data_IF_983394509412
#
_entry.id   IF_983394509412
#
_cell.length_a   1.000
_cell.length_b   1.000
_cell.length_c   1.000
_cell.angle_alpha   90.00
_cell.angle_beta   90.00
_cell.angle_gamma   90.00
#
_symmetry.space_group_name_H-M   'P 1'
#
loop_
_entity.id
_entity.type
_entity.pdbx_description
1 polymer ?
#
# COMPACT_ATOMS: atom_id res chain seq x y z
N UNK A 1 7.67 44.17 -3.79
CA UNK A 1 8.77 43.53 -2.83
C UNK A 1 9.06 42.12 -3.17
N UNK A 2 10.42 41.86 -4.21
CA UNK A 2 10.32 40.30 -4.43
C UNK A 2 10.31 39.51 -3.33
N UNK A 3 9.91 38.48 -3.64
CA UNK A 3 9.57 36.91 -2.26
C UNK A 3 11.40 36.37 -2.39
N UNK A 4 11.41 36.02 -1.20
CA UNK A 4 13.09 35.42 -1.12
C UNK A 4 13.09 34.47 -1.92
N UNK A 5 13.82 33.78 -2.42
CA UNK A 5 13.90 32.52 -3.33
C UNK A 5 13.81 31.03 -2.44
N UNK A 6 13.77 31.47 -0.98
CA UNK A 6 13.97 30.51 -0.03
C UNK A 6 12.11 30.10 0.01
N UNK A 7 11.15 31.78 0.09
CA UNK A 7 9.78 31.68 0.47
C UNK A 7 9.44 31.33 -0.68
N UNK A 8 9.75 31.55 -2.04
CA UNK A 8 9.18 30.79 -2.90
C UNK A 8 9.20 29.81 -3.38
N UNK A 9 10.61 28.85 -3.00
CA UNK A 9 10.80 27.65 -2.97
C UNK A 9 9.69 26.73 -2.23
N UNK A 10 9.50 27.33 -0.75
CA UNK A 10 8.67 26.51 0.11
C UNK A 10 7.31 26.71 -0.68
N UNK A 11 6.61 27.66 -1.29
CA UNK A 11 5.49 28.06 -1.76
C UNK A 11 5.05 26.90 -3.19
N UNK A 12 6.49 26.79 -3.85
CA UNK A 12 6.43 26.12 -5.00
C UNK A 12 5.96 24.36 -4.70
N UNK A 13 7.29 24.26 -3.84
CA UNK A 13 7.40 23.04 -3.12
C UNK A 13 5.54 22.59 -2.42
N UNK A 14 5.14 23.27 -1.87
CA UNK A 14 3.68 23.19 -1.00
C UNK A 14 2.80 23.07 -2.17
N UNK A 15 2.93 23.54 -3.32
CA UNK A 15 2.22 23.76 -5.06
C UNK A 15 2.06 22.02 -4.90
N UNK A 16 3.56 21.61 -5.31
CA UNK A 16 3.45 19.90 -5.60
C UNK A 16 3.14 19.05 -4.54
N UNK A 17 3.01 19.80 -3.65
CA UNK A 17 2.82 18.78 -2.63
C UNK A 17 0.81 18.68 -2.58
N UNK A 18 0.08 19.82 -2.89
CA UNK A 18 -0.85 20.47 -2.61
C UNK A 18 -1.64 19.41 -3.65
N UNK A 19 -1.08 19.19 -4.63
CA UNK A 19 -1.46 18.70 -5.86
C UNK A 19 -1.24 17.21 -5.87
N UNK A 20 0.03 16.65 -5.20
CA UNK A 20 -0.21 14.82 -4.90
C UNK A 20 -0.81 14.80 -3.76
N UNK A 21 -1.12 15.69 -2.96
CA UNK A 21 -2.44 15.16 -1.79
C UNK A 21 -3.86 15.45 -2.06
N UNK A 22 -3.97 15.96 -3.08
CA UNK A 22 -5.26 15.83 -3.80
C UNK A 22 -5.91 14.20 -4.85
N UNK A 23 -4.37 14.17 -5.55
CA UNK A 23 -4.21 12.75 -5.98
C UNK A 23 -4.51 11.85 -5.40
N UNK A 24 -3.70 11.48 -4.08
CA UNK A 24 -4.07 10.54 -3.01
C UNK A 24 -4.99 10.97 -3.05
N UNK A 25 -6.30 11.69 -2.18
CA UNK A 25 -7.49 11.55 -1.93
C UNK A 25 -8.41 11.15 -3.04
N UNK A 26 -8.08 11.39 -4.42
CA UNK A 26 -9.09 11.38 -5.59
C UNK A 26 -8.58 9.04 -5.75
N UNK A 27 -7.21 9.26 -5.61
CA UNK A 27 -7.27 8.24 -5.75
C UNK A 27 -7.62 6.88 -4.88
N UNK A 28 -7.39 7.11 -3.39
CA UNK A 28 -8.41 6.58 -2.12
C UNK A 28 -9.83 6.42 -2.36
N UNK A 29 -10.63 7.54 -2.47
CA UNK A 29 -12.08 7.58 -2.83
C UNK A 29 -12.24 7.00 -4.25
N UNK A 30 -11.42 6.73 -5.00
CA UNK A 30 -11.97 6.11 -6.22
C UNK A 30 -11.89 4.81 -6.42
N UNK A 31 -11.08 3.74 -5.28
CA UNK A 31 -10.73 3.14 -4.82
C UNK A 31 -11.64 2.06 -3.64
N UNK A 32 -12.40 3.11 -3.02
CA UNK A 32 -13.23 2.73 -2.07
C UNK A 32 -14.91 3.03 -2.64
N UNK A 33 -14.77 3.88 -3.65
CA UNK A 33 -16.33 3.59 -4.38
C UNK A 33 -16.51 2.56 -5.69
N UNK A 34 -15.10 2.00 -5.94
CA UNK A 34 -15.27 0.79 -6.53
C UNK A 34 -15.24 -0.58 -6.35
N UNK A 35 -15.47 -0.76 -5.03
CA UNK A 35 -15.18 -1.93 -4.12
C UNK A 35 -15.66 -3.13 -4.77
N UNK A 36 -16.57 -3.22 -5.80
CA UNK A 36 -17.13 -4.47 -6.84
C UNK A 36 -15.81 -5.05 -8.01
N UNK A 37 -14.96 -3.96 -8.22
CA UNK A 37 -14.11 -3.95 -9.06
C UNK A 37 -12.36 -4.83 -8.28
N UNK A 38 -12.13 -3.74 -7.07
CA UNK A 38 -11.38 -3.87 -6.09
C UNK A 38 -11.66 -4.57 -4.62
N UNK A 39 -11.28 -5.93 -4.59
CA UNK A 39 -11.61 -6.38 -3.33
C UNK A 39 -10.63 -6.05 -2.09
N UNK A 40 -9.41 -5.10 -2.43
CA UNK A 40 -8.84 -5.22 -1.72
C UNK A 40 -8.58 -3.94 -0.70
N UNK A 41 -9.16 -3.89 0.51
CA UNK A 41 -9.00 -2.81 1.01
C UNK A 41 -8.29 -2.09 1.94
N UNK A 42 -6.94 -3.02 1.45
CA UNK A 42 -5.93 -2.57 2.46
C UNK A 42 -5.05 -1.34 2.59
N UNK A 43 -5.29 -0.70 1.54
CA UNK A 43 -4.68 0.65 1.11
C UNK A 43 -4.99 1.89 1.34
N UNK A 44 -6.46 1.77 1.35
CA UNK A 44 -7.47 3.08 0.53
C UNK A 44 -7.61 4.16 2.12
N UNK A 45 -7.44 3.23 3.38
CA UNK A 45 -7.25 4.23 4.23
C UNK A 45 -5.89 4.96 4.55
N UNK A 46 -4.67 4.29 4.63
CA UNK A 46 -3.20 5.05 4.88
C UNK A 46 -3.20 5.82 3.86
N UNK A 47 -3.99 5.54 2.79
CA UNK A 47 -3.90 6.62 1.44
C UNK A 47 -4.41 7.77 1.68
N UNK A 48 -5.65 7.85 1.77
CA UNK A 48 -6.29 8.54 2.66
C UNK A 48 -5.79 9.65 3.42
N UNK A 49 -5.18 9.03 4.51
CA UNK A 49 -4.54 9.63 5.70
C UNK A 49 -3.50 10.79 5.20
N UNK A 50 -2.73 10.10 4.20
CA UNK A 50 -1.22 10.34 3.89
C UNK A 50 -2.07 11.51 2.86
N UNK A 51 -3.12 11.57 1.64
CA UNK A 51 -3.35 12.50 1.14
C UNK A 51 -3.76 13.93 2.12
N UNK A 52 -5.02 13.64 2.99
CA UNK A 52 -5.46 14.06 3.86
C UNK A 52 -4.21 15.32 4.35
N UNK A 53 -3.40 14.81 5.33
CA UNK A 53 -2.32 15.19 5.91
C UNK A 53 -1.49 16.43 4.98
N UNK A 54 -1.24 15.53 3.74
CA UNK A 54 -0.08 16.45 2.96
C UNK A 54 -0.85 17.62 2.64
N UNK A 55 -2.15 17.29 2.80
CA UNK A 55 -3.30 19.01 1.64
C UNK A 55 -3.14 19.18 3.08
N UNK A 56 -3.47 18.98 4.52
CA UNK A 56 -3.46 20.44 5.25
C UNK A 56 -2.06 21.02 5.53
N UNK A 57 -0.85 20.38 5.49
CA UNK A 57 0.26 20.79 5.23
C UNK A 57 0.83 21.71 4.14
N UNK A 58 0.12 21.25 3.46
CA UNK A 58 0.33 22.65 2.08
C UNK A 58 -0.23 23.56 1.95
N UNK A 59 -1.63 23.98 2.62
CA UNK A 59 -2.36 24.87 2.62
C UNK A 59 -1.53 25.55 3.72
N UNK A 60 -1.12 25.19 5.05
CA UNK A 60 -0.48 25.68 6.29
C UNK A 60 0.92 26.89 5.18
N UNK A 61 1.67 25.74 4.69
CA UNK A 61 2.80 26.42 3.91
C UNK A 61 2.83 26.92 3.08
N UNK A 62 1.67 27.79 2.07
CA UNK A 62 1.28 28.86 1.38
C UNK A 62 1.03 29.82 1.87
N UNK A 63 -0.54 29.30 3.61
CA UNK A 63 -0.41 30.88 3.73
C UNK A 63 0.77 31.43 4.57
N UNK A 64 1.94 30.73 4.80
CA UNK A 64 3.25 30.89 6.00
C UNK A 64 4.13 31.62 4.80
N UNK A 65 4.45 31.08 3.45
CA UNK A 65 5.04 31.61 2.43
C UNK A 65 4.18 33.21 2.39
N UNK A 66 2.93 33.81 1.75
CA UNK A 66 2.45 34.33 1.42
C UNK A 66 2.42 35.54 2.83
N UNK A 67 2.12 35.21 3.73
CA UNK A 67 1.89 36.27 4.60
C UNK A 67 3.20 36.66 5.57
N UNK A 68 4.25 35.92 5.31
CA UNK A 68 5.57 35.94 6.03
C UNK A 68 5.63 36.19 7.93
N UNK A 69 4.41 36.18 8.59
CA UNK A 69 4.60 35.90 9.95
C UNK A 69 5.36 34.77 10.21
N UNK A 70 6.13 34.68 10.97
CA UNK A 70 6.99 34.14 12.29
C UNK A 70 5.79 32.89 12.61
N UNK A 71 4.60 33.77 13.40
CA UNK A 71 3.92 32.32 13.88
C UNK A 71 2.91 31.29 13.23
N UNK A 72 2.46 31.90 11.84
CA UNK A 72 2.26 30.75 11.00
C UNK A 72 3.54 30.00 10.57
N UNK A 73 4.69 30.20 10.32
CA UNK A 73 5.57 29.23 9.92
C UNK A 73 5.87 28.47 10.83
N UNK A 74 6.16 29.19 12.44
CA UNK A 74 6.27 28.57 13.62
C UNK A 74 5.62 26.75 13.51
N UNK A 75 4.29 27.46 13.09
CA UNK A 75 3.08 26.43 13.09
C UNK A 75 3.04 25.20 12.03
N UNK A 76 3.66 25.91 11.23
CA UNK A 76 3.58 25.19 10.01
C UNK A 76 5.01 24.08 10.04
N UNK A 77 5.73 24.75 10.39
CA UNK A 77 6.94 23.62 11.06
C UNK A 77 6.50 23.02 12.13
N UNK A 78 5.97 22.62 13.55
CA UNK A 78 5.42 22.06 13.88
C UNK A 78 4.69 21.08 13.48
N UNK A 79 3.73 21.39 12.56
CA UNK A 79 3.02 20.17 11.82
C UNK A 79 3.88 19.28 10.55
N UNK A 80 4.52 20.12 10.11
CA UNK A 80 5.54 19.05 9.11
C UNK A 80 6.28 18.30 10.06
N UNK A 81 7.25 18.67 11.26
CA UNK A 81 7.58 17.53 12.07
C UNK A 81 6.79 16.83 12.74
N UNK A 82 5.38 16.84 12.84
CA UNK A 82 4.25 15.94 13.28
C UNK A 82 3.83 15.26 12.28
N UNK A 83 3.82 15.74 11.31
CA UNK A 83 3.83 14.38 9.86
C UNK A 83 5.19 14.01 9.57
N UNK A 84 6.69 14.15 9.58
CA UNK A 84 7.69 13.91 9.79
C UNK A 84 7.76 12.41 10.43
N UNK A 85 7.30 12.54 12.02
CA UNK A 85 7.54 11.77 12.87
C UNK A 85 6.54 10.57 12.62
N UNK A 86 5.09 10.75 12.19
CA UNK A 86 4.09 10.00 11.60
C UNK A 86 4.45 8.93 10.49
N UNK A 87 4.85 9.80 9.49
CA UNK A 87 5.07 8.98 8.21
C UNK A 87 6.92 7.87 9.14
N UNK A 88 7.43 8.32 9.72
CA UNK A 88 8.46 7.48 10.26
C UNK A 88 8.10 6.31 10.60
N UNK A 89 7.15 6.27 11.76
CA UNK A 89 6.46 5.76 12.31
C UNK A 89 5.35 4.40 11.76
N UNK A 90 4.32 4.94 10.85
CA UNK A 90 4.05 4.13 9.77
C UNK A 90 4.48 3.45 9.16
N UNK A 91 6.31 3.80 8.24
CA UNK A 91 7.33 3.21 8.04
C UNK A 91 7.82 1.82 8.48
N UNK A 92 7.84 2.06 9.86
CA UNK A 92 8.58 1.16 11.13
C UNK A 92 7.26 0.23 11.26
N UNK A 93 6.45 0.15 11.41
CA UNK A 93 5.28 -0.62 11.37
C UNK A 93 5.02 -1.48 10.22
N UNK A 94 5.16 -0.54 9.03
CA UNK A 94 5.08 -1.25 7.60
C UNK A 94 5.98 -2.26 7.57
N UNK A 95 7.26 -2.03 7.67
CA UNK A 95 8.30 -2.76 7.60
C UNK A 95 7.99 -3.99 8.45
N UNK A 96 7.81 -4.04 9.92
CA UNK A 96 7.36 -4.90 10.82
C UNK A 96 6.67 -6.00 10.27
N UNK A 97 5.42 -5.35 9.89
CA UNK A 97 4.51 -6.10 9.42
C UNK A 97 4.72 -6.94 8.28
N UNK A 98 5.78 -6.22 7.56
CA UNK A 98 6.00 -7.02 6.06
C UNK A 98 7.81 -8.11 6.30
N UNK A 99 8.21 -7.58 6.91
CA UNK A 99 9.58 -8.42 7.55
C UNK A 99 9.45 -9.85 8.11
N UNK A 100 8.56 -10.20 8.18
CA UNK A 100 8.71 -11.65 9.11
C UNK A 100 8.20 -12.81 7.73
N UNK A 101 9.27 -13.71 8.02
CA UNK A 101 9.66 -14.94 6.87
C UNK A 101 10.22 -14.57 5.49
N UNK A 102 11.69 -13.63 5.27
CA UNK A 102 12.63 -14.02 4.75
C UNK A 102 13.57 -15.26 5.03
N UNK A 103 13.02 -16.01 5.59
CA UNK A 103 13.50 -17.06 5.90
C UNK A 103 12.84 -18.70 5.10
N UNK A 104 13.24 -18.88 3.87
CA UNK A 104 13.48 -19.62 3.34
C UNK A 104 13.35 -19.37 1.47
N UNK A 105 14.35 -18.95 1.00
CA UNK A 105 14.91 -18.69 -0.26
C UNK A 105 15.37 -20.25 -0.68
N UNK A 106 14.20 -20.94 -1.07
CA UNK A 106 14.40 -22.24 -2.15
C UNK A 106 14.63 -21.95 -3.57
N UNK A 107 15.74 -21.72 -3.67
CA UNK A 107 16.51 -21.97 -4.93
C UNK A 107 15.51 -23.18 -5.79
N UNK A 108 15.21 -22.28 -6.84
CA UNK A 108 14.60 -23.16 -8.54
C UNK A 108 13.32 -23.68 -8.25
N UNK A 109 12.51 -23.70 -7.81
CA UNK A 109 11.22 -23.73 -7.87
C UNK A 109 9.94 -22.18 -7.85
N UNK A 110 9.59 -21.90 -8.61
CA UNK A 110 9.31 -20.83 -8.94
C UNK A 110 8.03 -20.91 -7.93
N UNK A 111 8.03 -19.90 -7.60
CA UNK A 111 6.67 -19.15 -6.70
C UNK A 111 6.11 -20.39 -6.08
N UNK A 112 6.20 -21.76 -5.61
CA UNK A 112 5.15 -22.28 -5.34
C UNK A 112 5.49 -23.26 -3.92
N UNK A 113 6.79 -23.11 -2.99
CA UNK A 113 6.87 -23.86 -2.01
C UNK A 113 6.95 -22.80 -0.99
N UNK A 114 6.64 -21.16 -1.06
CA UNK A 114 6.92 -20.43 0.12
C UNK A 114 5.52 -19.95 0.48
N UNK A 115 4.36 -20.22 0.31
CA UNK A 115 2.96 -20.12 0.50
C UNK A 115 2.18 -20.92 1.84
N UNK A 116 3.13 -21.17 2.71
CA UNK A 116 2.81 -22.15 4.23
C UNK A 116 1.96 -20.95 5.64
N UNK A 117 0.64 -20.75 5.34
CA UNK A 117 -0.16 -19.79 5.79
C UNK A 117 1.09 -19.69 7.46
N UNK A 118 1.44 -20.58 8.11
CA UNK A 118 1.97 -20.58 9.44
C UNK A 118 2.88 -19.17 9.39
N UNK A 119 3.45 -19.09 8.61
CA UNK A 119 4.92 -17.57 8.09
C UNK A 119 3.89 -16.69 8.39
N UNK A 120 3.08 -16.26 8.68
CA UNK A 120 2.40 -14.73 8.47
C UNK A 120 2.43 -13.96 10.08
N UNK A 121 2.80 -12.88 10.12
CA UNK A 121 2.81 -11.82 11.37
C UNK A 121 1.12 -12.31 11.13
N UNK A 122 1.25 -12.49 12.70
CA UNK A 122 -0.25 -12.47 13.77
C UNK A 122 -1.21 -11.26 13.64
N UNK A 123 -0.49 -10.29 13.03
CA UNK A 123 -1.49 -9.20 13.01
C UNK A 123 -2.30 -9.17 11.51
N UNK A 124 -1.45 -9.31 10.56
CA UNK A 124 -2.09 -9.65 9.52
C UNK A 124 -3.17 -10.37 9.28
N UNK A 125 -2.40 -11.96 9.45
CA UNK A 125 -3.89 -13.16 9.76
C UNK A 125 -5.10 -12.64 10.23
N UNK A 126 -4.94 -11.98 11.57
CA UNK A 126 -6.16 -11.18 12.28
C UNK A 126 -6.78 -10.26 11.33
N UNK A 127 -5.79 -9.61 11.02
CA UNK A 127 -7.10 -8.26 10.27
C UNK A 127 -7.35 -8.72 8.74
N UNK A 128 -6.83 -9.97 8.01
CA UNK A 128 -7.30 -10.33 7.16
C UNK A 128 -7.95 -11.43 6.52
N UNK A 129 -8.05 -12.58 7.50
CA UNK A 129 -7.55 -13.68 6.84
C UNK A 129 -8.65 -14.09 7.86
N UNK A 130 -9.14 -13.81 9.43
CA UNK A 130 -10.16 -14.14 10.53
C UNK A 130 -11.29 -13.81 10.12
N UNK A 131 -12.21 -14.78 10.52
CA UNK A 131 -13.66 -14.96 11.02
C UNK A 131 -14.73 -14.58 9.62
N UNK A 132 -15.68 -13.34 9.70
CA UNK A 132 -16.63 -13.15 9.21
C UNK A 132 -16.09 -12.44 7.94
N UNK A 133 -14.95 -11.70 8.19
CA UNK A 133 -14.38 -10.50 7.23
C UNK A 133 -13.66 -10.92 5.68
N UNK A 134 -13.06 -12.56 6.36
CA UNK A 134 -12.93 -13.01 5.08
C UNK A 134 -13.84 -13.66 4.24
N UNK A 135 -15.26 -13.98 4.64
CA UNK A 135 -16.53 -14.39 3.95
C UNK A 135 -16.79 -13.04 2.97
N UNK A 136 -16.73 -12.04 3.47
CA UNK A 136 -16.98 -10.67 2.32
C UNK A 136 -15.61 -10.66 1.51
N UNK A 137 -14.66 -10.29 2.02
CA UNK A 137 -12.94 -10.39 0.84
C UNK A 137 -13.39 -12.02 0.08
N UNK A 138 -13.49 -12.99 0.16
CA UNK A 138 -14.11 -14.32 -0.41
C UNK A 138 -15.17 -13.82 -1.54
N UNK A 139 -15.98 -13.63 -1.06
CA UNK A 139 -17.44 -12.98 -1.96
C UNK A 139 -17.11 -12.41 -3.21
N UNK A 140 -16.81 -11.13 -2.73
CA UNK A 140 -15.87 -10.49 -3.48
C UNK A 140 -15.27 -10.82 -4.80
N UNK A 141 -13.95 -11.48 -4.09
CA UNK A 141 -13.34 -12.43 -5.08
C UNK A 141 -13.91 -13.53 -6.13
N UNK A 142 -14.80 -13.95 -5.49
CA UNK A 142 -15.46 -14.70 -6.75
C UNK A 142 -16.43 -13.67 -7.76
N UNK A 143 -17.21 -13.02 -7.24
CA UNK A 143 -18.03 -12.00 -7.70
C UNK A 143 -17.22 -11.29 -8.94
N UNK A 144 -15.98 -10.50 -8.56
CA UNK A 144 -15.01 -9.77 -9.17
C UNK A 144 -14.25 -10.82 -10.40
N UNK A 145 -14.36 -11.89 -10.24
CA UNK A 145 -13.89 -13.44 -11.16
C UNK A 145 -12.24 -13.00 -11.67
N UNK A 146 -11.81 -12.58 -10.34
CA UNK A 146 -10.36 -12.48 -10.73
C UNK A 146 -9.40 -13.73 -10.74
N UNK A 147 -10.01 -14.93 -11.60
CA UNK A 147 -9.37 -16.05 -12.39
C UNK A 147 -10.01 -16.01 -12.91
N UNK A 148 -10.99 -15.49 -13.89
CA UNK A 148 -11.44 -15.26 -15.26
C UNK A 148 -10.79 -15.05 -16.54
N UNK A 149 -9.36 -14.11 -16.28
CA UNK A 149 -8.53 -13.47 -16.94
C UNK A 149 -7.45 -13.92 -17.26
N UNK A 150 -7.59 -14.97 -16.32
CA UNK A 150 -6.06 -16.67 -16.72
C UNK A 150 -6.59 -17.29 -17.71
N UNK A 151 -8.19 -17.37 -17.45
CA UNK A 151 -8.59 -18.19 -19.19
C UNK A 151 -7.27 -18.41 -20.13
N UNK A 152 -6.38 -17.88 -20.89
CA UNK A 152 -6.36 -17.64 -22.08
C UNK A 152 -5.15 -18.15 -22.55
N UNK A 153 -4.17 -18.58 -21.96
CA UNK A 153 -2.88 -19.50 -22.08
C UNK A 153 -2.10 -19.84 -21.20
N UNK A 154 -2.15 -21.70 -21.53
CA UNK A 154 -1.61 -22.44 -20.56
C UNK A 154 -0.17 -22.40 -20.30
N UNK A 155 0.96 -21.49 -21.18
CA UNK A 155 2.10 -21.15 -20.77
C UNK A 155 1.88 -20.26 -20.49
N UNK A 156 1.12 -19.00 -20.51
CA UNK A 156 0.94 -18.15 -19.49
C UNK A 156 1.11 -18.26 -18.09
N UNK A 157 0.44 -19.34 -17.56
CA UNK A 157 0.11 -19.66 -16.17
C UNK A 157 1.30 -20.39 -15.19
N UNK A 158 2.30 -20.47 -16.05
CA UNK A 158 3.80 -20.46 -15.49
C UNK A 158 4.51 -19.40 -15.13
N UNK A 159 4.22 -18.33 -15.58
CA UNK A 159 5.11 -17.31 -15.48
C UNK A 159 4.68 -15.52 -14.91
N UNK A 160 3.22 -15.46 -14.91
CA UNK A 160 3.01 -14.44 -14.72
C UNK A 160 1.51 -14.43 -13.66
N UNK A 161 1.35 -14.94 -12.85
CA UNK A 161 0.21 -14.95 -11.72
C UNK A 161 0.72 -14.16 -10.45
N UNK A 162 -0.38 -13.06 -10.62
CA UNK A 162 -0.22 -12.59 -9.26
C UNK A 162 -0.35 -13.81 -7.70
N UNK A 163 0.22 -13.37 -6.43
CA UNK A 163 0.10 -14.32 -5.52
C UNK A 163 -0.89 -14.30 -5.04
N UNK A 164 -2.51 -13.90 -4.90
CA UNK A 164 -3.43 -13.93 -5.21
C UNK A 164 -4.04 -14.73 -6.37
N UNK A 165 -3.66 -14.78 -7.16
CA UNK A 165 -4.28 -15.76 -8.54
C UNK A 165 -3.84 -17.13 -8.42
N UNK A 166 -2.10 -17.07 -7.95
CA UNK A 166 -1.49 -18.40 -7.98
C UNK A 166 -2.16 -19.70 -6.66
N UNK A 167 -2.71 -18.74 -5.38
CA UNK A 167 -3.09 -19.36 -4.37
C UNK A 167 -4.54 -19.74 -4.29
N UNK A 168 -5.42 -18.96 -5.25
CA UNK A 168 -6.49 -19.08 -5.22
C UNK A 168 -6.97 -19.96 -6.53
N UNK A 169 -6.70 -19.39 -7.91
CA UNK A 169 -7.20 -19.93 -9.04
C UNK A 169 -6.64 -21.10 -9.84
N UNK A 170 -5.85 -22.02 -8.95
CA UNK A 170 -5.31 -23.06 -9.12
C UNK A 170 -5.09 -24.44 -7.79
N UNK A 171 -5.32 -25.32 -8.21
CA UNK A 171 -5.09 -25.99 -6.98
C UNK A 171 -3.66 -26.16 -6.63
N UNK A 172 -3.72 -26.66 -5.33
CA UNK A 172 -2.29 -26.82 -4.65
C UNK A 172 -0.99 -27.74 -5.97
N UNK A 173 -0.31 -27.41 -5.60
CA UNK A 173 0.64 -28.23 -6.31
C UNK A 173 0.94 -29.70 -5.96
N UNK A 174 0.94 -29.24 -4.66
CA UNK A 174 1.24 -31.05 -3.82
C UNK A 174 -0.05 -31.77 -3.67
N UNK A 175 -1.48 -31.15 -4.28
CA UNK A 175 -2.60 -32.20 -4.37
C UNK A 175 -2.05 -33.07 -5.89
N UNK A 176 -1.30 -33.01 -6.36
CA UNK A 176 -1.15 -34.27 -7.36
C UNK A 176 -2.05 -33.52 -8.54
N UNK A 177 -2.89 -32.55 -8.96
CA UNK A 177 -4.12 -32.56 -9.56
C UNK A 177 -2.79 -31.94 -10.99
N UNK A 178 -3.61 -33.06 -12.58
CA UNK A 178 -3.39 -32.31 -13.58
C UNK A 178 -4.14 -31.93 -14.55
N UNK A 179 -3.59 -30.78 -14.87
CA UNK A 179 -4.23 -29.49 -15.71
C UNK A 179 -4.95 -30.31 -17.10
N UNK A 180 -6.06 -30.18 -16.95
CA UNK A 180 -6.33 -30.81 -18.18
C UNK A 180 -6.78 -29.46 -19.29
N UNK A 181 -7.24 -28.36 -18.63
CA UNK A 181 -7.26 -26.95 -19.94
C UNK A 181 -7.01 -26.09 -18.57
N UNK A 182 -7.26 -24.89 -19.07
CA UNK A 182 -6.98 -23.40 -18.59
C UNK A 182 -7.48 -23.48 -16.87
N UNK A 183 -8.51 -24.16 -16.60
CA UNK A 183 -9.39 -23.94 -15.64
C UNK A 183 -9.90 -25.02 -14.99
N UNK A 184 -9.53 -26.52 -15.66
CA UNK A 184 -10.15 -27.93 -15.65
C UNK A 184 -9.12 -28.67 -14.97
N UNK A 185 -9.35 -29.60 -13.93
CA UNK A 185 -7.92 -29.51 -12.99
C UNK A 185 -8.71 -30.93 -13.11
N UNK A 186 -7.91 -32.33 -13.27
CA UNK A 186 -8.12 -33.63 -13.02
C UNK A 186 -7.58 -34.74 -11.53
N UNK A 187 -8.28 -34.71 -11.11
CA UNK A 187 -8.56 -35.50 -9.66
C UNK A 187 -7.69 -36.65 -9.79
N UNK A 188 -6.68 -37.34 -9.75
CA UNK A 188 -6.03 -38.75 -9.72
C UNK A 188 -6.69 -39.90 -9.28
N UNK A 189 -7.37 -40.97 -10.08
CA UNK A 189 -8.19 -41.99 -9.58
C UNK A 189 -7.94 -42.50 -8.63
N UNK A 190 -6.50 -42.28 -7.84
CA UNK A 190 -6.09 -42.62 -6.32
C UNK A 190 -6.17 -41.48 -5.16
N UNK A 191 -6.97 -40.73 -5.72
CA UNK A 191 -7.29 -39.40 -4.73
C UNK A 191 -6.06 -38.26 -4.68
N UNK A 192 -6.28 -37.18 -4.14
CA UNK A 192 -5.14 -36.53 -4.36
C UNK A 192 -3.93 -37.31 -3.33
N UNK A 193 -2.52 -36.78 -3.80
CA UNK A 193 -1.31 -37.27 -3.84
C UNK A 193 -0.75 -36.74 -2.07
N UNK A 194 -1.60 -35.89 -1.15
CA UNK A 194 -1.36 -35.83 -0.07
C UNK A 194 -3.25 -35.70 0.80
N UNK A 195 -2.88 -36.13 1.65
CA UNK A 195 -4.45 -35.76 2.72
C UNK A 195 -4.45 -34.23 3.21
N UNK A 196 -4.02 -33.36 2.59
CA UNK A 196 -4.19 -31.70 2.96
C UNK A 196 -5.81 -31.39 3.00
N UNK A 197 -6.27 -30.47 3.48
CA UNK A 197 -7.63 -29.99 3.58
C UNK A 197 -7.88 -29.51 2.32
N UNK A 198 -6.55 -28.08 1.50
CA UNK A 198 -6.99 -27.56 0.72
C UNK A 198 -6.91 -28.58 -0.72
N UNK A 199 -6.82 -29.85 -0.79
CA UNK A 199 -6.99 -30.64 -1.56
C UNK A 199 -8.48 -31.22 -1.68
N UNK A 200 -8.89 -31.43 -0.92
CA UNK A 200 -10.43 -31.58 -0.60
C UNK A 200 -11.23 -30.65 -0.79
N UNK A 201 -10.83 -29.16 -0.37
CA UNK A 201 -11.50 -28.39 -0.57
C UNK A 201 -11.29 -27.70 -1.52
N UNK A 202 -10.40 -27.72 -3.01
CA UNK A 202 -10.70 -27.39 -4.24
C UNK A 202 -12.11 -28.03 -5.09
N UNK A 203 -12.08 -26.49 -5.91
CA UNK A 203 -13.65 -27.10 -7.01
C UNK A 203 -13.37 -26.80 -8.38
N UNK A 204 -13.94 -27.64 -9.52
CA UNK A 204 -13.99 -26.59 -10.42
C UNK A 204 -14.75 -25.76 -11.12
N UNK A 205 -15.45 -25.37 -10.33
CA UNK A 205 -16.38 -24.53 -10.24
C UNK A 205 -15.17 -23.07 -9.73
N UNK A 206 -16.10 -22.39 -10.92
CA UNK A 206 -15.89 -20.98 -11.15
C UNK A 206 -15.40 -19.95 -10.09
N UNK A 207 -16.86 -20.56 -9.69
CA UNK A 207 -17.33 -19.49 -7.99
C UNK A 207 -17.03 -20.21 -7.13
N UNK A 208 -16.34 -21.22 -7.26
CA UNK A 208 -15.65 -21.94 -5.67
C UNK A 208 -14.37 -21.99 -4.97
N UNK A 209 -13.61 -22.17 -6.53
CA UNK A 209 -12.34 -22.33 -6.88
C UNK A 209 -11.46 -22.91 -5.59
N UNK A 210 -10.11 -22.73 -5.47
CA UNK A 210 -10.02 -22.57 -3.74
C UNK A 210 -10.03 -21.25 -3.33
N UNK A 211 -11.04 -20.68 -2.77
CA UNK A 211 -11.33 -19.69 -2.25
C UNK A 211 -11.35 -19.68 -0.93
N UNK A 212 -12.38 -21.05 -0.65
CA UNK A 212 -12.16 -21.90 0.94
C UNK A 212 -10.51 -22.01 1.36
N UNK A 213 -9.78 -22.36 0.58
CA UNK A 213 -8.16 -22.78 0.56
C UNK A 213 -7.41 -21.73 2.04
N UNK A 214 -6.59 -22.64 2.37
CA UNK A 214 -5.14 -21.92 3.56
C UNK A 214 -4.15 -21.61 2.05
N UNK A 215 -4.15 -22.10 1.44
CA UNK A 215 -3.43 -21.40 -0.10
C UNK A 215 -3.93 -19.86 -0.38
N UNK A 216 -4.88 -19.98 -0.82
CA UNK A 216 -5.96 -18.79 -1.04
C UNK A 216 -5.39 -17.43 -0.09
N UNK A 217 -5.98 -17.76 0.92
CA UNK A 217 -5.38 -16.78 2.35
C UNK A 217 -3.81 -16.42 2.11
N UNK A 218 -3.10 -17.88 1.90
CA UNK A 218 -1.58 -17.09 1.94
C UNK A 218 -1.19 -16.67 0.33
N UNK A 219 -1.77 -16.74 -0.33
CA UNK A 219 -1.56 -15.53 -1.94
C UNK A 219 -2.05 -13.98 -1.13
N UNK A 220 -3.29 -13.81 -0.72
CA UNK A 220 -4.02 -12.92 -0.69
C UNK A 220 -3.04 -12.02 0.45
N UNK A 221 -2.54 -12.87 1.44
CA UNK A 221 -1.70 -12.33 2.49
C UNK A 221 -0.15 -11.96 1.57
N UNK A 222 0.03 -12.36 0.36
CA UNK A 222 1.44 -12.16 -0.07
C UNK A 222 1.34 -11.09 -0.74
N UNK A 223 0.21 -11.07 -1.77
CA UNK A 223 -0.40 -9.84 -2.04
C UNK A 223 -0.30 -8.77 -1.93
N UNK A 224 -1.19 -8.86 -0.18
CA UNK A 224 -0.91 -7.60 0.61
C UNK A 224 0.65 -7.14 0.83
N UNK A 225 0.99 -8.16 0.95
CA UNK A 225 2.12 -7.66 2.31
C UNK A 225 3.37 -7.00 0.31
N UNK A 226 3.57 -7.55 -0.78
CA UNK A 226 4.22 -7.06 -1.48
C UNK A 226 3.34 -5.35 -2.05
N UNK A 227 2.23 -5.02 -1.72
CA UNK A 227 1.41 -3.43 -1.71
C UNK A 227 1.73 -2.64 -0.49
N UNK A 228 2.28 -3.07 0.61
CA UNK A 228 2.25 -2.34 1.60
C UNK A 228 4.06 -2.33 1.57
N UNK A 229 4.89 -3.37 0.76
CA UNK A 229 6.18 -2.61 0.70
C UNK A 229 6.17 -1.47 -0.09
N UNK A 230 5.50 -1.84 -1.64
CA UNK A 230 5.50 -0.72 -2.31
C UNK A 230 5.07 0.88 -1.76
N UNK A 231 4.18 0.82 -0.91
CA UNK A 231 3.85 1.50 -0.34
C UNK A 231 4.76 2.50 0.65
N UNK A 232 5.35 1.59 1.37
CA UNK A 232 6.50 1.50 2.34
C UNK A 232 7.90 2.26 1.66
N UNK A 233 8.32 2.12 0.20
CA UNK A 233 9.26 2.58 -0.44
C UNK A 233 8.91 3.81 -0.83
N UNK A 234 7.22 3.88 -1.53
CA UNK A 234 6.79 5.50 -1.76
C UNK A 234 6.85 6.45 -0.23
N UNK A 235 6.24 5.86 0.47
CA UNK A 235 6.54 6.40 1.64
C UNK A 235 7.53 6.88 2.08
N UNK A 236 8.85 6.02 2.21
CA UNK A 236 10.45 6.58 2.23
C UNK A 236 10.87 7.81 1.48
N UNK A 237 10.43 7.77 0.06
CA UNK A 237 10.46 8.78 -0.67
C UNK A 237 9.83 10.12 -0.39
N UNK A 238 8.50 10.10 0.45
CA UNK A 238 8.03 11.10 0.82
C UNK A 238 8.61 11.53 1.93
N UNK A 239 9.38 10.66 2.93
CA UNK A 239 9.56 11.33 3.85
C UNK A 239 10.94 12.43 3.10
N UNK A 240 11.75 11.69 2.54
CA UNK A 240 12.95 12.65 1.76
C UNK A 240 12.32 14.04 1.37
N UNK A 241 11.46 14.05 0.63
CA UNK A 241 11.04 15.08 0.02
C UNK A 241 10.19 16.10 1.17
N UNK A 242 9.65 15.58 1.97
CA UNK A 242 9.35 16.42 2.79
C UNK A 242 10.08 16.55 3.97
N UNK A 243 11.35 16.28 4.36
CA UNK A 243 12.33 16.94 5.23
C UNK A 243 13.15 17.80 4.53
N UNK A 244 13.10 17.92 2.74
CA UNK A 244 13.69 18.82 2.31
C UNK A 244 12.69 20.15 2.29
N UNK A 245 11.71 20.00 2.05
CA UNK A 245 10.71 21.31 2.43
C UNK A 245 10.87 22.16 4.03
N UNK A 246 11.04 20.89 4.62
CA UNK A 246 11.28 21.19 6.11
C UNK A 246 12.57 21.78 6.56
N UNK A 247 13.94 21.87 5.43
CA UNK A 247 14.96 22.19 5.95
C UNK A 247 14.86 23.71 5.03
N UNK A 248 14.32 24.18 3.77
CA UNK A 248 14.08 25.17 3.47
C UNK A 248 13.23 26.08 4.26
N UNK A 249 12.37 25.59 4.79
CA UNK A 249 11.23 26.38 5.91
C UNK A 249 12.34 27.13 6.77
N UNK A 250 13.06 26.01 7.80
CA UNK A 250 13.98 26.55 8.21
C UNK A 250 15.04 27.53 7.94
N UNK A 251 15.40 27.71 6.72
CA UNK A 251 16.22 28.85 6.00
C UNK A 251 14.75 30.00 5.63
N UNK A 252 14.01 29.60 5.53
CA UNK A 252 12.92 30.93 5.15
C UNK A 252 12.97 31.10 6.62
N UNK A 253 12.42 30.60 7.70
CA UNK A 253 12.52 31.42 8.90
C UNK A 253 13.38 32.36 9.50
N UNK A 254 14.87 31.39 9.61
CA UNK A 254 15.60 31.87 9.83
C UNK A 254 16.12 33.55 9.21
N UNK A 255 16.13 33.70 7.62
CA UNK A 255 15.94 34.83 7.40
C UNK A 255 15.04 35.44 7.53
N UNK A 256 13.43 35.50 8.30
CA UNK A 256 12.27 36.24 8.02
C UNK A 256 13.26 36.72 9.90
N UNK A 257 13.18 36.10 10.67
CA UNK A 257 13.97 36.53 12.30
C UNK A 257 15.10 37.80 11.89
N UNK A 258 16.06 37.36 10.68
CA UNK A 258 16.79 38.07 10.67
C UNK A 258 16.82 39.55 10.08
N UNK A 259 15.80 39.81 9.40
CA UNK A 259 14.99 40.94 8.79
C UNK A 259 14.59 41.85 10.01
N UNK A 260 13.76 41.12 10.60
CA UNK A 260 12.52 41.70 12.11
C UNK A 260 14.23 42.46 13.14
N UNK A 261 15.28 41.89 13.11
CA UNK A 261 16.32 42.19 13.77
C UNK A 261 16.65 43.13 13.45
N UNK A 262 17.19 43.32 12.04
CA UNK A 262 17.59 44.33 11.52
C UNK A 262 17.08 45.28 11.30
N UNK A 263 15.83 45.67 11.72
CA UNK A 263 14.88 47.09 11.63
C UNK A 263 14.43 47.34 10.51
N UNK A 264 14.58 46.70 9.60
CA UNK A 264 13.99 46.74 8.21
C UNK A 264 12.65 46.68 7.87
N UNK A 265 11.94 46.15 9.14
CA UNK A 265 10.24 46.44 8.99
C UNK A 265 10.01 48.00 10.31
N UNK A 266 10.63 49.05 10.43
CA UNK A 266 10.30 50.47 10.66
C UNK A 266 10.05 51.56 10.13
N UNK A 267 10.11 50.95 9.01
CA UNK A 267 9.61 52.38 7.71
C UNK A 267 7.86 51.75 6.85
N UNK A 268 7.08 52.97 7.46
CA UNK A 268 5.56 52.79 6.66
C UNK A 268 4.48 52.09 7.36
N UNK A 269 4.45 52.59 8.77
CA UNK A 269 2.93 53.47 8.61
C UNK A 269 3.40 54.94 9.14
#
# INVERSE_FOLDING_TARGET
MAPRLSNTLVATLNFFSLLLGIVLIILSTYFHAHRHTSCQRSLDTPLLIMGFSLLVVSLLGFIGSCCRENLVLDLYMFFLCLLIAGLVVFTIFVLVVTNKSAGRAVSGLGFEGAYRVGDSTHWLQKHFVDGKRWEEFRRCMAEAQICKSVSYDVDFFKKRLSPIQSGCCKPPTYCGFKAENATLWRVPKAGPAVPDSDCRTWSNRQDELCYKCKSCKAGVLANIRLEWRLLGICNAGLIVFVMIIFSIALCARENNVHDLKDGRCRSHF
#
